data_IF_950649780985
#
_entry.id   IF_950649780985
#
_cell.length_a   1.000
_cell.length_b   1.000
_cell.length_c   1.000
_cell.angle_alpha   90.00
_cell.angle_beta   90.00
_cell.angle_gamma   90.00
#
_symmetry.space_group_name_H-M   'P 1'
#
loop_
_entity.id
_entity.type
_entity.pdbx_description
1 polymer ?
#
# COMPACT_ATOMS: atom_id res chain seq x y z
N UNK A 1 2.56 18.07 7.64
CA UNK A 1 4.01 17.24 7.28
C UNK A 1 5.43 17.16 6.28
N UNK A 2 4.92 17.81 5.34
CA UNK A 2 5.50 17.99 3.83
C UNK A 2 6.81 18.81 4.56
N UNK A 3 7.22 19.49 5.22
CA UNK A 3 8.49 20.36 5.93
C UNK A 3 9.36 19.28 6.62
N UNK A 4 8.70 18.06 6.99
CA UNK A 4 9.51 17.10 8.33
C UNK A 4 10.55 16.93 7.57
N UNK A 5 11.59 16.37 8.47
CA UNK A 5 13.35 16.01 7.94
C UNK A 5 12.86 14.68 7.84
N UNK A 6 12.29 14.36 8.29
CA UNK A 6 12.10 12.94 8.29
C UNK A 6 11.05 12.52 6.50
N UNK A 7 10.44 13.25 6.36
CA UNK A 7 9.98 12.79 5.09
C UNK A 7 10.69 12.53 3.65
N UNK A 8 11.36 12.66 3.20
CA UNK A 8 12.17 12.20 1.54
C UNK A 8 12.71 10.40 2.70
N UNK A 9 13.40 10.99 3.89
CA UNK A 9 13.78 9.17 4.24
C UNK A 9 12.57 8.00 4.70
N UNK A 10 11.50 8.66 4.90
CA UNK A 10 10.44 7.86 5.00
C UNK A 10 9.54 7.31 4.16
N UNK A 11 9.50 8.53 3.13
CA UNK A 11 8.73 8.20 1.57
C UNK A 11 9.28 7.40 0.73
N UNK A 12 11.19 7.31 0.74
CA UNK A 12 12.15 6.74 0.54
C UNK A 12 11.96 5.46 0.44
N UNK A 13 12.16 5.02 1.86
CA UNK A 13 11.68 3.42 2.19
C UNK A 13 10.01 3.14 2.06
N UNK A 14 9.39 3.88 1.95
CA UNK A 14 7.70 2.84 2.07
C UNK A 14 7.84 3.13 0.01
N UNK A 15 8.63 3.58 -0.56
CA UNK A 15 8.53 3.66 -2.32
C UNK A 15 9.57 2.38 -2.38
N UNK A 16 10.30 2.06 -1.88
CA UNK A 16 11.30 0.54 -2.10
C UNK A 16 10.45 -0.28 -1.60
N UNK A 17 9.67 -0.05 -0.42
CA UNK A 17 9.08 -1.38 0.08
C UNK A 17 7.83 -1.96 -0.70
N UNK A 18 7.23 -0.63 -1.44
CA UNK A 18 5.96 -1.01 -2.41
C UNK A 18 6.62 -1.32 -3.20
N UNK A 19 7.64 -1.02 -4.46
CA UNK A 19 8.40 -1.71 -5.31
C UNK A 19 9.18 -2.87 -4.97
N UNK A 20 9.54 -3.86 -3.61
CA UNK A 20 9.69 -4.48 -3.11
C UNK A 20 8.63 -5.75 -3.13
N UNK A 21 7.19 -5.19 -2.47
CA UNK A 21 5.89 -5.77 -2.29
C UNK A 21 6.06 -6.31 -3.96
N UNK A 22 5.26 -5.61 -4.95
CA UNK A 22 5.04 -5.84 -6.07
C UNK A 22 5.65 -7.02 -6.70
N UNK A 23 7.29 -6.53 -6.49
CA UNK A 23 8.19 -7.59 -7.36
C UNK A 23 8.02 -8.95 -6.58
N UNK A 24 7.63 -9.14 -5.36
CA UNK A 24 7.18 -10.45 -4.11
C UNK A 24 6.35 -10.94 -4.80
N UNK A 25 5.05 -10.37 -5.04
CA UNK A 25 3.64 -11.28 -5.39
C UNK A 25 3.87 -11.43 -6.71
N UNK A 26 4.74 -10.65 -7.65
CA UNK A 26 4.73 -11.21 -8.96
C UNK A 26 5.73 -12.38 -9.02
N UNK A 27 6.72 -12.82 -7.90
CA UNK A 27 7.70 -13.44 -8.01
C UNK A 27 6.52 -14.67 -7.52
N UNK A 28 5.34 -14.48 -6.74
CA UNK A 28 4.37 -15.63 -6.12
C UNK A 28 3.45 -16.19 -7.45
N UNK A 29 3.25 -15.14 -8.26
CA UNK A 29 2.07 -15.31 -9.13
C UNK A 29 3.06 -16.34 -10.22
N UNK A 30 4.15 -16.62 -10.06
CA UNK A 30 4.66 -17.62 -11.17
C UNK A 30 4.58 -19.24 -10.57
N UNK A 31 4.51 -19.11 -9.70
CA UNK A 31 3.95 -20.39 -9.06
C UNK A 31 2.86 -21.37 -9.64
N UNK A 32 2.87 -22.46 -9.28
CA UNK A 32 1.74 -23.61 -9.60
C UNK A 32 0.64 -22.74 -8.43
N UNK A 33 -0.49 -22.16 -8.88
CA UNK A 33 -0.89 -21.26 -8.32
C UNK A 33 -3.02 -21.90 -8.90
N UNK A 34 -3.72 -21.79 -8.34
CA UNK A 34 -5.08 -22.05 -8.62
C UNK A 34 -5.12 -20.86 -9.57
N UNK A 35 -6.12 -21.53 -10.79
CA UNK A 35 -6.71 -20.30 -11.76
C UNK A 35 -6.75 -19.02 -11.03
N UNK A 36 -7.79 -18.87 -10.00
CA UNK A 36 -8.32 -17.40 -9.17
C UNK A 36 -7.05 -16.68 -8.75
N UNK A 37 -6.08 -17.87 -8.23
CA UNK A 37 -5.24 -16.67 -7.35
C UNK A 37 -3.63 -16.24 -7.94
N UNK A 38 -3.72 -17.29 -9.43
CA UNK A 38 -2.70 -16.55 -10.08
C UNK A 38 -3.49 -15.39 -11.55
N UNK A 39 -4.41 -14.92 -11.07
CA UNK A 39 -5.54 -13.75 -11.67
C UNK A 39 -4.89 -12.90 -10.48
N UNK A 40 -5.31 -13.44 -9.38
CA UNK A 40 -5.32 -12.15 -7.88
C UNK A 40 -4.22 -11.91 -8.24
N UNK A 41 -2.94 -12.66 -8.09
CA UNK A 41 -1.72 -12.09 -7.49
C UNK A 41 -1.13 -11.28 -8.71
N UNK A 42 -1.45 -11.71 -10.29
CA UNK A 42 -0.99 -10.75 -11.10
C UNK A 42 -2.13 -9.25 -11.04
N UNK A 43 -2.78 -9.20 -10.88
CA UNK A 43 -3.84 -7.81 -10.83
C UNK A 43 -3.65 -7.17 -9.50
N UNK A 44 -3.01 -7.57 -8.38
CA UNK A 44 -2.06 -7.04 -6.91
C UNK A 44 -1.02 -6.65 -7.68
N UNK A 45 -0.34 -7.29 -8.55
CA UNK A 45 1.03 -7.13 -8.79
C UNK A 45 0.76 -5.68 -9.90
N UNK A 46 -0.03 -5.43 -10.74
CA UNK A 46 -0.69 -4.40 -11.10
C UNK A 46 -0.86 -3.10 -10.56
N UNK A 47 -1.20 -3.50 -9.33
CA UNK A 47 -1.90 -2.51 -8.60
C UNK A 47 -0.67 -2.12 -7.70
N UNK A 48 0.00 -2.89 -7.45
CA UNK A 48 1.72 -2.46 -6.77
C UNK A 48 2.49 -1.77 -7.59
N UNK A 49 2.98 -1.77 -8.69
CA UNK A 49 3.28 -1.26 -9.57
C UNK A 49 2.78 0.18 -9.90
N UNK A 50 1.68 0.25 -9.81
CA UNK A 50 0.59 1.41 -10.07
C UNK A 50 0.88 2.69 -9.02
N UNK A 51 0.65 2.30 -7.52
CA UNK A 51 0.94 2.94 -6.02
C UNK A 51 2.58 2.56 -6.45
N UNK A 52 3.19 2.06 -6.54
CA UNK A 52 4.43 2.00 -6.55
C UNK A 52 5.20 3.43 -7.36
N UNK A 53 4.48 3.74 -9.06
CA UNK A 53 4.63 4.79 -9.42
C UNK A 53 3.77 6.16 -8.64
N UNK A 54 2.65 6.13 -8.25
CA UNK A 54 1.80 7.11 -7.37
C UNK A 54 2.89 7.45 -6.54
N UNK A 55 3.52 6.52 -5.52
CA UNK A 55 4.40 7.13 -4.46
C UNK A 55 5.07 7.67 -4.66
N UNK A 56 6.31 7.20 -6.03
CA UNK A 56 7.37 8.45 -6.66
C UNK A 56 7.08 9.52 -6.54
N UNK A 57 5.65 9.61 -7.42
CA UNK A 57 5.19 11.42 -7.52
C UNK A 57 4.57 11.86 -6.00
N UNK A 58 4.56 10.74 -5.07
CA UNK A 58 3.96 11.34 -4.09
C UNK A 58 5.21 12.16 -2.67
N UNK A 59 6.68 10.96 -3.08
CA UNK A 59 7.93 11.55 -2.90
C UNK A 59 8.48 13.22 -3.41
N UNK A 60 7.42 13.26 -4.49
CA UNK A 60 7.99 14.92 -4.47
C UNK A 60 6.85 16.08 -4.10
N UNK A 61 5.83 16.11 -3.44
CA UNK A 61 4.36 16.69 -2.83
C UNK A 61 5.19 17.20 -1.90
N UNK A 62 6.56 17.35 -1.28
CA UNK A 62 7.06 18.01 -0.63
C UNK A 62 7.65 19.80 -1.49
N UNK A 63 7.93 19.32 -2.71
CA UNK A 63 7.87 20.49 -3.54
C UNK A 63 7.21 21.69 -3.46
N UNK A 64 5.94 21.51 -2.98
CA UNK A 64 5.35 22.53 -3.03
C UNK A 64 4.05 22.47 -1.78
N UNK A 65 5.17 22.82 -0.71
CA UNK A 65 4.81 23.12 0.46
C UNK A 65 4.39 24.86 0.69
N UNK A 66 5.73 25.35 0.20
CA UNK A 66 5.13 26.73 0.19
C UNK A 66 3.73 26.95 -0.98
N UNK A 67 2.94 26.94 -2.01
CA UNK A 67 1.83 26.71 -2.73
C UNK A 67 0.48 26.10 -2.12
N UNK A 68 0.77 25.27 -1.24
CA UNK A 68 -0.23 24.83 -0.01
C UNK A 68 -0.60 24.94 0.98
N UNK A 69 0.61 25.73 1.42
CA UNK A 69 0.54 27.10 2.49
C UNK A 69 -0.42 28.36 2.22
N UNK A 70 0.04 28.70 0.95
CA UNK A 70 -0.82 30.18 0.55
C UNK A 70 -2.08 29.38 -0.27
N UNK A 71 -2.62 28.52 0.36
CA UNK A 71 -4.49 27.88 -0.50
C UNK A 71 -3.77 27.66 -1.67
N UNK A 72 -3.18 27.66 -2.77
CA UNK A 72 -2.78 27.38 -3.79
C UNK A 72 -3.26 26.54 -4.37
N UNK A 73 -4.20 25.66 -4.68
CA UNK A 73 -4.35 24.15 -5.79
C UNK A 73 -3.06 24.27 -7.03
N UNK A 74 -2.72 23.28 -7.23
CA UNK A 74 -1.77 23.06 -7.96
C UNK A 74 -2.44 21.79 -8.50
N UNK A 75 -1.20 22.00 -10.00
CA UNK A 75 -1.46 20.34 -10.68
C UNK A 75 -0.96 18.99 -9.77
N UNK A 76 0.48 19.64 -8.94
CA UNK A 76 0.44 18.10 -8.26
C UNK A 76 -0.47 18.09 -6.92
N UNK A 77 -0.82 19.18 -6.09
CA UNK A 77 -1.72 18.92 -5.24
C UNK A 77 -2.95 18.30 -5.78
N UNK A 78 -3.25 18.49 -6.91
CA UNK A 78 -4.67 17.64 -7.22
C UNK A 78 -3.84 16.58 -8.10
N UNK A 79 -2.53 16.27 -8.22
CA UNK A 79 -2.27 15.12 -8.58
C UNK A 79 -2.35 13.68 -7.38
N UNK A 80 -1.76 14.53 -5.98
CA UNK A 80 -1.79 14.32 -4.69
C UNK A 80 -3.33 13.70 -4.31
N UNK A 81 -4.09 14.62 -4.44
CA UNK A 81 -5.19 14.58 -4.13
C UNK A 81 -5.97 12.85 -4.73
N UNK A 82 -6.12 12.48 -6.28
CA UNK A 82 -6.25 11.37 -6.45
C UNK A 82 -5.46 10.20 -5.99
N UNK A 83 -3.74 10.17 -5.82
CA UNK A 83 -3.41 9.47 -5.47
C UNK A 83 -3.73 8.94 -3.85
N UNK A 84 -4.10 9.57 -3.17
CA UNK A 84 -4.39 9.32 -1.40
C UNK A 84 -5.80 9.30 -1.69
N UNK A 85 -6.60 9.96 -2.42
CA UNK A 85 -8.06 9.24 -2.46
C UNK A 85 -7.93 7.80 -3.14
N UNK A 86 -7.50 7.73 -4.47
CA UNK A 86 -7.91 6.44 -5.03
C UNK A 86 -6.49 5.52 -5.35
N UNK A 87 -5.48 5.94 -5.96
CA UNK A 87 -4.58 4.69 -5.62
C UNK A 87 -4.01 4.02 -4.52
N UNK A 88 -3.85 5.00 -3.20
CA UNK A 88 -3.36 4.32 -1.72
C UNK A 88 -4.58 3.45 -1.52
N UNK A 89 -5.74 4.14 -1.71
CA UNK A 89 -6.87 2.88 -0.95
C UNK A 89 -7.23 1.65 -2.15
N UNK A 90 -6.93 2.10 -3.34
CA UNK A 90 -7.17 0.75 -4.14
C UNK A 90 -5.68 -0.65 -3.71
N UNK A 91 -5.12 0.34 -3.13
CA UNK A 91 -3.24 -0.30 -2.62
C UNK A 91 -3.91 -1.36 -1.69
N UNK A 92 -4.26 -0.40 -1.01
CA UNK A 92 -4.81 -1.26 0.75
C UNK A 92 -5.66 -1.96 0.49
N UNK A 93 -6.97 -1.65 -0.08
CA UNK A 93 -8.34 -2.92 -0.46
C UNK A 93 -7.18 -4.23 -1.25
N UNK A 94 -6.22 -3.73 -2.55
CA UNK A 94 -5.56 -5.08 -2.80
C UNK A 94 -4.78 -6.17 -1.62
N UNK A 95 -4.24 -5.52 -1.02
CA UNK A 95 -3.58 -6.15 0.07
C UNK A 95 -4.25 -7.19 1.05
N UNK A 96 -5.71 -6.09 1.60
CA UNK A 96 -6.28 -6.93 2.28
C UNK A 96 -7.28 -8.29 1.67
N UNK A 97 -7.46 -7.90 0.23
CA UNK A 97 -8.03 -8.96 -0.58
C UNK A 97 -7.19 -9.76 -0.94
N UNK A 98 -5.57 -9.94 -1.04
CA UNK A 98 -4.78 -11.13 -0.74
C UNK A 98 -4.81 -11.59 0.39
N UNK A 99 -4.38 -10.62 1.58
CA UNK A 99 -4.32 -11.53 2.66
C UNK A 99 -5.70 -12.49 2.99
N UNK A 100 -6.58 -11.82 2.85
CA UNK A 100 -7.92 -12.61 3.03
C UNK A 100 -8.07 -13.77 1.85
N UNK A 101 -7.63 -13.74 0.53
CA UNK A 101 -7.83 -14.99 -0.17
C UNK A 101 -7.02 -15.81 0.36
N UNK A 102 -5.58 -15.37 0.19
CA UNK A 102 -4.31 -16.38 0.47
C UNK A 102 -3.91 -16.60 1.90
N UNK A 103 -4.82 -15.78 3.12
CA UNK A 103 -4.91 -16.76 4.11
C UNK A 103 -5.64 -17.89 4.40
N UNK A 104 -6.49 -17.87 3.69
CA UNK A 104 -7.88 -18.78 3.83
C UNK A 104 -7.86 -19.86 2.74
N UNK A 105 -6.71 -19.56 1.75
CA UNK A 105 -6.02 -20.73 0.84
C UNK A 105 -4.89 -21.80 0.85
N UNK A 106 -3.87 -20.90 2.20
CA UNK A 106 -2.60 -20.53 2.61
C UNK A 106 -1.95 -20.44 1.43
N UNK A 107 -2.21 -20.12 0.31
CA UNK A 107 -1.30 -19.63 -0.83
C UNK A 107 -0.16 -18.82 -0.19
N UNK A 108 -1.10 -17.52 0.03
CA UNK A 108 0.47 -16.12 0.39
C UNK A 108 -0.34 -16.04 2.01
N UNK A 109 0.31 -16.50 2.87
CA UNK A 109 0.33 -16.34 4.86
C UNK A 109 -0.34 -17.69 5.21
N UNK A 110 -0.70 -17.38 5.98
CA UNK A 110 -1.85 -18.25 7.17
C UNK A 110 -2.88 -17.30 7.32
N UNK A 111 -3.86 -18.11 8.33
CA UNK A 111 -4.92 -17.36 9.54
C UNK A 111 -4.47 -16.47 10.18
N UNK A 112 -3.32 -16.18 10.57
CA UNK A 112 -2.73 -15.46 11.44
C UNK A 112 -2.16 -14.27 11.10
N UNK A 113 -1.41 -14.26 9.88
CA UNK A 113 -1.07 -13.60 9.14
C UNK A 113 -2.43 -12.67 8.86
N UNK A 114 -3.06 -13.42 8.23
CA UNK A 114 -4.59 -12.58 7.23
C UNK A 114 -4.82 -11.60 8.32
N UNK A 115 -4.84 -11.67 10.04
CA UNK A 115 -6.14 -10.68 10.83
C UNK A 115 -5.00 -9.08 10.57
N UNK A 116 -3.24 -9.20 10.17
CA UNK A 116 -2.90 -8.18 10.08
C UNK A 116 -3.04 -7.56 8.77
N UNK A 117 -2.76 -8.27 7.66
CA UNK A 117 -3.30 -7.49 6.81
C UNK A 117 -4.99 -6.92 6.35
N UNK A 118 -5.60 -7.99 6.90
CA UNK A 118 -7.12 -7.52 6.26
C UNK A 118 -7.44 -5.95 7.83
N UNK A 119 -7.49 -6.09 8.64
CA UNK A 119 -7.01 -4.75 9.62
C UNK A 119 -6.28 -3.59 9.28
N UNK A 120 -5.19 -4.02 8.98
CA UNK A 120 -4.15 -3.08 8.62
C UNK A 120 -4.58 -2.43 7.03
N UNK A 121 -5.06 -3.05 5.92
CA UNK A 121 -5.46 -3.14 4.71
C UNK A 121 -7.32 -2.45 4.74
N UNK A 122 -7.86 -2.64 6.22
CA UNK A 122 -9.30 -1.78 6.19
C UNK A 122 -9.21 -0.43 6.97
N UNK A 123 -7.78 -0.44 7.74
CA UNK A 123 -7.46 0.83 8.58
C UNK A 123 -6.65 1.71 7.51
N UNK A 124 -6.10 1.22 6.36
CA UNK A 124 -5.17 2.61 5.72
C UNK A 124 -6.07 2.57 3.98
N UNK A 125 -7.12 1.24 3.93
CA UNK A 125 -8.28 2.22 2.79
C UNK A 125 -9.53 3.10 3.17
N UNK A 126 -9.57 3.38 4.40
CA UNK A 126 -10.82 3.68 5.26
C UNK A 126 -10.03 5.39 5.47
N UNK A 127 -9.20 5.38 5.85
CA UNK A 127 -7.96 6.88 6.04
C UNK A 127 -7.86 7.05 4.59
N UNK A 128 -7.06 6.51 3.67
CA UNK A 128 -6.60 7.37 2.84
C UNK A 128 -7.99 7.19 1.44
N UNK A 129 -9.56 6.64 1.44
CA UNK A 129 -10.23 6.95 1.18
C UNK A 129 -11.14 8.18 1.43
N UNK A 130 -11.09 8.93 2.61
CA UNK A 130 -11.60 10.10 3.31
C UNK A 130 -10.32 10.91 3.46
N UNK A 131 -9.17 11.16 3.03
CA UNK A 131 -8.17 12.19 3.28
C UNK A 131 -8.33 13.12 3.16
N UNK A 132 -8.61 13.14 0.99
CA UNK A 132 -9.14 14.20 1.15
C UNK A 132 -10.27 14.74 1.33
N UNK A 133 -11.30 15.00 2.13
CA UNK A 133 -12.60 15.57 2.99
C UNK A 133 -12.50 15.24 4.13
N UNK A 134 -11.95 14.57 4.65
CA UNK A 134 -11.90 14.50 6.88
C UNK A 134 -10.62 14.36 7.00
N UNK A 135 -9.82 14.55 8.21
CA UNK A 135 -9.36 14.11 9.06
C UNK A 135 -9.47 13.42 10.00
N UNK A 136 -10.69 12.68 10.40
CA UNK A 136 -10.94 12.02 11.10
C UNK A 136 -10.82 10.51 11.65
N UNK A 137 -9.95 10.20 10.00
CA UNK A 137 -9.79 8.87 10.24
C UNK A 137 -8.21 8.79 10.35
N UNK A 138 -7.71 10.32 10.49
CA UNK A 138 -6.16 10.13 9.95
C UNK A 138 -5.50 8.82 11.51
N UNK A 139 -5.90 9.53 12.75
CA UNK A 139 -5.66 8.25 13.34
C UNK A 139 -5.43 6.46 13.12
N UNK A 140 -6.18 6.19 12.00
CA UNK A 140 -5.87 4.82 11.72
C UNK A 140 -4.84 4.59 10.92
N UNK A 141 -4.05 5.50 10.04
CA UNK A 141 -2.67 5.15 9.88
C UNK A 141 -1.44 4.77 10.36
N UNK A 142 -1.65 4.60 12.05
CA UNK A 142 -0.51 3.74 12.51
C UNK A 142 -1.11 2.09 12.80
N UNK A 143 -2.48 1.93 12.60
CA UNK A 143 -2.58 0.53 12.39
C UNK A 143 -2.47 -0.02 11.07
N UNK A 144 -2.68 1.07 9.89
CA UNK A 144 -1.94 0.73 8.41
C UNK A 144 -0.91 0.34 8.42
N UNK A 145 -0.49 0.74 9.45
CA UNK A 145 1.87 -0.46 8.98
C UNK A 145 1.40 -1.69 9.26
N UNK A 146 0.16 -2.33 9.82
CA UNK A 146 -0.07 -3.44 9.98
C UNK A 146 0.27 -4.65 8.22
N UNK A 147 -0.29 -3.29 7.52
CA UNK A 147 0.16 -4.00 6.24
C UNK A 147 1.64 -4.57 6.15
N UNK A 148 2.46 -3.52 6.12
CA UNK A 148 4.13 -3.75 6.04
C UNK A 148 4.62 -4.67 7.12
N UNK A 149 4.22 -5.10 8.51
CA UNK A 149 4.07 -6.31 9.43
C UNK A 149 3.63 -7.42 8.62
N UNK A 150 2.51 -7.34 8.01
CA UNK A 150 2.22 -8.44 7.01
C UNK A 150 2.71 -8.94 6.12
N UNK A 151 2.94 -8.27 4.89
CA UNK A 151 3.77 -8.64 4.11
C UNK A 151 5.45 -9.05 4.11
N UNK A 152 6.05 -8.37 5.52
CA UNK A 152 7.70 -9.04 6.00
C UNK A 152 7.13 -10.26 6.62
N UNK A 153 6.22 -10.63 7.15
CA UNK A 153 6.11 -12.14 8.02
C UNK A 153 5.40 -12.92 6.57
N UNK A 154 4.81 -12.47 5.67
CA UNK A 154 4.48 -13.24 4.20
C UNK A 154 5.77 -13.85 3.51
N UNK A 155 6.40 -13.10 3.07
CA UNK A 155 7.72 -12.38 3.17
C UNK A 155 8.65 -13.64 3.23
N UNK A 156 8.71 -14.37 4.78
CA UNK A 156 9.78 -14.68 5.54
C UNK A 156 9.20 -16.26 5.12
N UNK A 157 7.90 -16.36 5.33
CA UNK A 157 7.42 -17.37 5.27
C UNK A 157 7.20 -18.50 4.03
N UNK A 158 7.26 -17.34 2.74
CA UNK A 158 7.59 -17.48 1.51
C UNK A 158 8.83 -18.53 1.14
N UNK A 159 9.73 -17.21 1.65
CA UNK A 159 11.21 -17.72 1.86
C UNK A 159 11.67 -19.09 2.54
N UNK A 160 10.99 -19.62 3.69
CA UNK A 160 11.33 -20.30 4.19
C UNK A 160 10.02 -21.69 4.31
N UNK A 161 9.33 -21.35 3.17
CA UNK A 161 9.08 -22.79 2.66
C UNK A 161 9.33 -23.64 1.38
N UNK A 162 10.30 -24.63 1.68
CA UNK A 162 10.60 -25.06 0.43
C UNK A 162 9.82 -26.16 -0.40
#
# INVERSE_FOLDING_TARGET
MLVQPSWYPSHTLLLLSMGLFAAGIFAISRRDLSKSMATATKVVTGIGVLATVGMAAHLFAALEADSLAAGQQTAISTMQTWNETIIDTLWALSILFLAVAGGLTRTVGNRITLALGLVGGLAYALASATIAFTDQFDPLFPAGSLIGVWAATVGVMAATRK
#
